data_IF_611279649235
#
_entry.id   IF_611279649235
#
_cell.length_a   1.000
_cell.length_b   1.000
_cell.length_c   1.000
_cell.angle_alpha   90.00
_cell.angle_beta   90.00
_cell.angle_gamma   90.00
#
_symmetry.space_group_name_H-M   'P 1'
#
loop_
_entity.id
_entity.type
_entity.pdbx_description
1 polymer ?
#
# COMPACT_ATOMS: atom_id res chain seq x y z
N UNK A 1 -14.50 11.56 5.75
CA UNK A 1 -13.93 10.78 5.17
C UNK A 1 -13.39 10.20 6.67
N UNK A 2 -13.62 9.01 7.45
CA UNK A 2 -12.50 8.95 8.64
C UNK A 2 -10.91 8.64 8.53
N UNK A 3 -10.54 8.54 9.14
CA UNK A 3 -9.19 8.19 9.60
C UNK A 3 -8.26 7.06 8.51
N UNK A 4 -8.65 5.71 8.66
CA UNK A 4 -8.74 4.79 8.24
C UNK A 4 -9.14 4.70 6.37
N UNK A 5 -10.44 5.72 5.96
CA UNK A 5 -10.43 5.53 4.60
C UNK A 5 -9.60 7.26 4.22
N UNK A 6 -9.05 8.02 4.94
CA UNK A 6 -7.61 8.89 4.60
C UNK A 6 -6.32 8.28 4.27
N UNK A 7 -6.29 7.32 5.52
CA UNK A 7 -5.10 6.67 5.30
C UNK A 7 -4.86 5.35 4.04
N UNK A 8 -5.90 4.78 3.62
CA UNK A 8 -6.48 4.17 2.83
C UNK A 8 -6.05 4.78 1.31
N UNK A 9 -6.78 5.76 1.03
CA UNK A 9 -6.69 6.99 -0.07
C UNK A 9 -5.49 7.17 -0.10
N UNK A 10 -4.34 7.65 0.67
CA UNK A 10 -2.57 8.02 0.75
C UNK A 10 -2.56 6.75 0.01
N UNK A 11 -2.66 5.49 0.44
CA UNK A 11 -1.90 4.16 0.09
C UNK A 11 -2.31 4.11 -1.54
N UNK A 12 -3.80 4.33 -2.08
CA UNK A 12 -4.17 3.68 -3.47
C UNK A 12 -3.20 5.20 -4.07
N UNK A 13 -2.79 6.32 -3.74
CA UNK A 13 -2.61 7.56 -4.52
C UNK A 13 -1.02 6.96 -4.34
N UNK A 14 -0.22 6.74 -3.86
CA UNK A 14 1.04 6.04 -3.94
C UNK A 14 1.11 4.50 -4.96
N UNK A 15 0.10 3.65 -4.62
CA UNK A 15 0.20 2.56 -5.63
C UNK A 15 -0.15 3.26 -6.67
N UNK A 16 -0.83 4.52 -6.80
CA UNK A 16 -0.97 4.47 -8.53
C UNK A 16 -0.08 5.18 -8.66
N UNK A 17 1.13 6.24 -8.38
CA UNK A 17 2.25 6.41 -8.80
C UNK A 17 3.21 5.51 -9.20
N UNK A 18 3.28 4.31 -8.50
CA UNK A 18 4.11 2.99 -8.50
C UNK A 18 3.45 2.78 -10.19
N UNK A 19 2.40 2.18 -10.37
CA UNK A 19 2.36 1.38 -11.69
C UNK A 19 2.56 2.99 -12.80
N UNK A 20 1.94 4.15 -12.51
CA UNK A 20 2.32 4.98 -13.17
C UNK A 20 3.67 5.05 -13.85
N UNK A 21 4.69 4.98 -12.75
CA UNK A 21 6.04 5.19 -13.07
C UNK A 21 6.27 4.18 -13.62
N UNK A 22 6.17 2.80 -13.11
CA UNK A 22 6.41 1.84 -13.86
C UNK A 22 6.42 1.26 -15.46
N UNK A 23 4.85 2.13 -15.68
CA UNK A 23 4.86 2.37 -16.86
C UNK A 23 5.70 2.98 -18.07
N UNK A 24 6.29 4.13 -17.39
CA UNK A 24 6.91 4.95 -17.81
C UNK A 24 8.79 4.40 -18.05
N UNK A 25 9.00 3.66 -17.02
CA UNK A 25 10.36 2.73 -17.34
C UNK A 25 10.38 1.83 -17.95
N UNK A 26 8.98 1.18 -18.57
CA UNK A 26 9.25 0.08 -18.96
C UNK A 26 9.47 0.58 -20.68
N UNK A 27 9.51 1.72 -20.93
CA UNK A 27 9.99 2.47 -21.96
C UNK A 27 11.18 3.20 -21.86
N UNK A 28 11.68 3.68 -20.76
CA UNK A 28 12.96 4.29 -20.54
C UNK A 28 13.58 3.93 -19.25
N UNK A 29 14.13 2.57 -19.37
CA UNK A 29 14.65 1.78 -18.57
C UNK A 29 15.67 2.08 -17.68
N UNK A 30 16.68 2.94 -18.10
CA UNK A 30 17.84 3.88 -18.12
C UNK A 30 17.76 5.06 -17.48
N UNK A 31 16.20 5.67 -17.59
CA UNK A 31 16.01 7.20 -16.47
C UNK A 31 16.26 6.64 -15.23
N UNK A 32 17.09 7.85 -14.35
CA UNK A 32 17.47 7.63 -12.81
C UNK A 32 16.75 8.47 -12.37
N UNK A 33 16.08 9.53 -12.69
CA UNK A 33 15.21 10.30 -12.42
C UNK A 33 13.99 9.59 -11.55
N UNK A 34 13.80 8.47 -13.49
CA UNK A 34 12.16 8.15 -13.07
C UNK A 34 12.48 7.15 -11.71
N UNK A 35 13.98 6.33 -12.00
CA UNK A 35 13.78 5.05 -10.75
C UNK A 35 13.86 5.80 -9.74
N UNK A 36 14.62 6.58 -9.14
CA UNK A 36 14.76 7.19 -7.87
C UNK A 36 13.13 7.49 -7.57
N UNK A 37 11.99 7.94 -8.27
CA UNK A 37 10.93 8.64 -8.21
C UNK A 37 10.09 7.08 -7.74
N UNK A 38 10.47 6.21 -8.47
CA UNK A 38 9.33 5.20 -8.44
C UNK A 38 10.00 4.60 -7.09
N UNK A 39 11.77 4.54 -6.46
CA UNK A 39 11.95 4.02 -5.53
C UNK A 39 11.38 4.81 -4.01
N UNK A 40 11.17 6.15 -4.29
CA UNK A 40 10.59 7.20 -3.20
C UNK A 40 8.71 6.94 -2.91
N UNK A 41 8.07 6.86 -4.14
CA UNK A 41 6.96 6.46 -4.53
C UNK A 41 6.80 4.89 -3.70
N UNK A 42 7.69 3.92 -3.49
CA UNK A 42 7.61 2.41 -3.17
C UNK A 42 8.12 2.53 -1.34
N UNK A 43 8.70 3.21 -1.21
CA UNK A 43 9.24 3.80 0.19
C UNK A 43 7.79 4.44 1.15
N UNK A 44 7.42 5.02 0.54
CA UNK A 44 5.98 5.76 0.99
C UNK A 44 4.92 4.86 0.88
N UNK A 45 4.77 3.89 0.06
CA UNK A 45 3.93 3.33 -0.45
C UNK A 45 4.08 2.12 0.92
N UNK A 46 4.91 1.42 1.40
CA UNK A 46 5.87 0.79 2.32
C UNK A 46 5.11 1.26 3.34
N UNK A 47 5.56 2.67 3.79
CA UNK A 47 5.34 2.92 5.65
C UNK A 47 3.71 3.60 5.64
N UNK A 48 3.51 3.70 4.44
CA UNK A 48 1.76 3.78 4.64
C UNK A 48 0.88 2.72 5.29
N UNK A 49 1.15 1.79 3.88
CA UNK A 49 0.84 0.35 4.42
C UNK A 49 1.26 -0.76 6.05
N UNK A 50 2.39 0.08 6.58
CA UNK A 50 2.99 -0.14 7.64
C UNK A 50 2.11 0.46 9.00
N UNK A 51 1.74 1.63 8.86
CA UNK A 51 0.87 2.38 9.24
C UNK A 51 -0.71 1.97 9.71
N UNK A 52 -1.14 1.51 8.33
CA UNK A 52 -2.90 0.95 8.33
C UNK A 52 -2.82 0.12 8.98
N UNK A 53 -1.46 -1.24 8.69
CA UNK A 53 -1.86 -2.67 8.92
C UNK A 53 -1.40 -2.56 10.61
N UNK A 54 -0.92 -1.95 11.17
CA UNK A 54 -0.66 -1.36 12.91
C UNK A 54 -1.69 -1.07 13.69
N UNK A 55 -2.77 -0.17 13.08
CA UNK A 55 -3.91 0.34 13.45
C UNK A 55 -5.46 -0.28 12.60
N UNK A 56 -5.04 -0.81 11.51
CA UNK A 56 -6.90 -1.32 11.36
C UNK A 56 -6.74 -2.94 10.64
N UNK A 57 -5.19 -3.89 11.05
CA UNK A 57 -5.00 -4.83 10.95
C UNK A 57 -4.85 -4.99 8.69
N UNK A 58 -4.26 -6.21 8.71
CA UNK A 58 -3.65 -6.63 7.40
C UNK A 58 -4.45 -6.08 6.10
N UNK A 59 -3.74 -5.44 4.92
CA UNK A 59 -4.59 -5.23 3.95
C UNK A 59 -4.56 -6.12 3.05
N UNK A 60 -3.45 -6.91 2.94
CA UNK A 60 -3.22 -8.31 2.55
C UNK A 60 -2.59 -10.00 3.29
N UNK A 61 -3.33 -10.76 2.58
CA UNK A 61 -2.82 -12.32 3.46
C UNK A 61 -1.56 -12.12 3.86
N UNK A 62 -0.63 -11.32 3.20
CA UNK A 62 0.80 -11.37 3.51
C UNK A 62 0.99 -10.45 5.10
N UNK A 63 0.25 -9.80 5.24
CA UNK A 63 0.50 -9.09 6.19
C UNK A 63 -0.01 -9.47 8.00
N UNK A 64 -0.87 -11.10 7.34
CA UNK A 64 -0.85 -11.66 8.79
C UNK A 64 0.43 -12.71 8.77
N UNK A 65 1.21 -12.73 8.34
CA UNK A 65 2.51 -14.04 7.87
C UNK A 65 3.13 -13.88 9.07
N UNK A 66 3.36 -12.83 9.68
CA UNK A 66 4.49 -12.43 10.92
C UNK A 66 3.73 -12.07 11.63
N UNK A 67 2.45 -12.54 12.32
CA UNK A 67 1.58 -12.62 13.43
C UNK A 67 1.40 -13.70 14.07
N UNK A 68 1.15 -13.58 15.20
CA UNK A 68 0.59 -15.02 15.86
C UNK A 68 -0.53 -15.43 15.80
N UNK A 69 -1.46 -15.33 15.13
CA UNK A 69 -2.73 -15.78 14.78
C UNK A 69 -2.80 -15.06 12.70
N UNK A 70 -3.66 -15.57 12.32
CA UNK A 70 -4.40 -15.70 10.88
C UNK A 70 -4.94 -14.13 10.92
N UNK A 71 -5.01 -12.88 11.08
CA UNK A 71 -5.33 -12.12 11.52
C UNK A 71 -6.05 -11.52 10.18
N UNK A 72 -6.04 -12.00 9.07
CA UNK A 72 -6.66 -11.61 7.39
C UNK A 72 -7.79 -12.38 7.63
N UNK A 73 -8.40 -13.50 8.02
CA UNK A 73 -9.21 -14.44 8.33
C UNK A 73 -10.03 -13.36 9.98
N UNK A 74 -9.35 -13.05 10.65
CA UNK A 74 -10.38 -11.99 12.00
C UNK A 74 -10.41 -10.95 11.95
N UNK A 75 -10.12 -10.12 11.11
CA UNK A 75 -10.45 -8.92 10.98
C UNK A 75 -11.07 -8.38 9.64
N UNK A 76 -12.50 -7.48 9.76
CA UNK A 76 -12.82 -7.24 8.67
C UNK A 76 -11.71 -7.09 7.05
N UNK A 77 -12.76 -7.33 6.05
CA UNK A 77 -11.98 -6.87 5.14
C UNK A 77 -11.70 -6.17 4.64
N UNK A 78 -10.81 -5.40 3.96
CA UNK A 78 -10.81 -3.51 3.41
C UNK A 78 -12.05 -3.72 2.66
N UNK A 79 -12.77 -4.51 2.03
CA UNK A 79 -14.09 -4.48 0.77
C UNK A 79 -15.45 -5.02 1.43
N UNK A 80 -15.00 -5.14 3.06
CA UNK A 80 -16.76 -5.43 4.21
C UNK A 80 -17.10 -3.74 4.48
N UNK A 81 -17.92 -3.33 3.65
CA UNK A 81 -18.28 -2.14 3.87
C UNK A 81 -19.09 -2.42 5.74
N UNK A 82 -18.48 -1.48 6.28
CA UNK A 82 -19.00 -1.46 7.43
C UNK A 82 -20.65 -1.38 7.45
N UNK A 83 -21.63 -2.73 7.87
CA UNK A 83 -23.09 -2.31 7.77
C UNK A 83 -23.34 -1.62 8.67
#
# INVERSE_FOLDING_TARGET
MNEKQHLMHRIQMADFALVDAKLYLDTHPCDMDAMEYYREQLRKSTMLREEYEEQYGPITPRGSAHKDSWCWALTPWPWEMEA
#
